data_IF_829108977305
#
_entry.id   IF_829108977305
#
_cell.length_a   1.000
_cell.length_b   1.000
_cell.length_c   1.000
_cell.angle_alpha   90.00
_cell.angle_beta   90.00
_cell.angle_gamma   90.00
#
_symmetry.space_group_name_H-M   'P 1'
#
loop_
_entity.id
_entity.type
_entity.pdbx_description
1 polymer ?
#
# COMPACT_ATOMS: atom_id res chain seq x y z
N UNK A 1 8.45 -2.09 -5.97
CA UNK A 1 6.60 -2.23 -6.14
C UNK A 1 6.03 -1.65 -7.18
N UNK A 2 5.93 -2.71 -7.83
CA UNK A 2 5.06 -2.23 -9.71
C UNK A 2 3.63 -2.60 -9.70
N UNK A 3 3.51 -3.55 -9.04
CA UNK A 3 1.95 -3.86 -9.38
C UNK A 3 1.01 -4.13 -7.47
N UNK A 4 -0.47 -4.55 -8.03
CA UNK A 4 -1.41 -4.30 -7.56
C UNK A 4 -0.85 -5.98 -6.40
N UNK A 5 -0.44 -7.21 -7.36
CA UNK A 5 -0.32 -8.08 -6.85
C UNK A 5 0.91 -8.03 -5.69
N UNK A 6 2.13 -7.58 -6.04
CA UNK A 6 2.97 -7.36 -4.95
C UNK A 6 2.61 -6.85 -3.95
N UNK A 7 1.78 -5.70 -3.86
CA UNK A 7 1.13 -5.10 -2.57
C UNK A 7 0.30 -6.48 -1.63
N UNK A 8 -0.42 -7.14 -2.54
CA UNK A 8 -1.17 -7.94 -1.54
C UNK A 8 -0.34 -9.09 -1.57
N UNK A 9 1.18 -9.79 -1.99
CA UNK A 9 1.93 -10.61 -1.75
C UNK A 9 2.24 -10.10 -0.23
N UNK A 10 2.86 -8.66 -0.25
CA UNK A 10 3.62 -8.24 1.02
C UNK A 10 2.24 -7.79 2.21
N UNK A 11 1.17 -7.72 1.89
CA UNK A 11 -0.09 -7.87 3.08
C UNK A 11 0.39 -9.44 3.80
N UNK A 12 0.21 -10.14 2.73
CA UNK A 12 -0.19 -11.82 2.77
C UNK A 12 0.99 -12.27 4.24
N UNK A 13 2.32 -11.83 3.20
CA UNK A 13 3.43 -11.74 4.39
C UNK A 13 3.34 -11.19 5.31
N UNK A 14 2.82 -10.34 5.65
CA UNK A 14 2.63 -9.02 7.10
C UNK A 14 1.70 -9.96 7.66
N UNK A 15 0.46 -10.64 7.39
CA UNK A 15 -1.16 -11.44 7.88
C UNK A 15 0.01 -12.59 8.54
N UNK A 16 0.28 -13.33 7.57
CA UNK A 16 1.17 -14.76 7.83
C UNK A 16 2.17 -14.34 9.39
N UNK A 17 2.91 -13.47 9.72
CA UNK A 17 3.55 -13.18 10.59
C UNK A 17 3.69 -12.27 11.85
N UNK A 18 1.67 -11.67 11.52
CA UNK A 18 1.47 -11.44 12.92
C UNK A 18 2.13 -9.50 12.82
N UNK A 19 2.57 -9.33 11.56
CA UNK A 19 3.13 -7.63 11.02
C UNK A 19 2.57 -6.68 11.16
N UNK A 20 2.63 -5.67 11.00
CA UNK A 20 2.31 -4.39 9.95
C UNK A 20 2.77 -4.07 8.67
N UNK A 21 2.24 -3.24 8.30
CA UNK A 21 2.89 -2.54 6.52
C UNK A 21 2.62 -1.42 6.86
N UNK A 22 4.10 -0.55 6.32
CA UNK A 22 4.10 0.73 5.82
C UNK A 22 4.11 0.58 4.72
N UNK A 23 3.17 2.12 3.85
CA UNK A 23 2.87 1.56 2.45
C UNK A 23 3.39 3.05 2.37
N UNK A 24 4.35 3.17 1.26
CA UNK A 24 4.85 5.00 0.57
C UNK A 24 3.96 5.26 -0.22
N UNK A 25 3.52 6.36 -0.23
CA UNK A 25 2.57 7.19 -1.35
C UNK A 25 2.93 8.29 -1.72
N UNK A 26 3.41 8.86 -3.15
CA UNK A 26 4.10 9.25 -3.55
C UNK A 26 2.57 10.48 -3.67
N UNK A 27 2.39 11.72 -3.48
CA UNK A 27 1.69 12.71 -3.67
C UNK A 27 2.26 13.71 -4.74
N UNK A 28 1.38 14.65 -5.13
CA UNK A 28 1.65 15.71 -5.98
C UNK A 28 2.38 16.77 -4.79
N UNK A 29 3.47 17.53 -5.53
CA UNK A 29 3.64 18.49 -4.65
C UNK A 29 4.91 18.22 -3.18
N UNK A 30 4.94 16.89 -2.79
CA UNK A 30 5.92 16.64 -1.85
C UNK A 30 6.86 16.33 -2.20
N UNK A 31 8.25 15.87 -2.18
CA UNK A 31 9.25 15.98 -2.41
C UNK A 31 9.84 14.03 -2.27
N UNK A 32 9.32 13.84 -0.46
CA UNK A 32 9.45 12.44 -0.48
C UNK A 32 7.93 11.56 -0.71
N UNK A 33 7.92 10.65 -0.47
CA UNK A 33 6.94 9.85 -0.57
C UNK A 33 6.00 10.09 1.22
N UNK A 34 5.16 9.96 1.29
CA UNK A 34 4.36 9.64 2.85
C UNK A 34 4.02 8.34 3.21
N UNK A 35 4.86 8.29 4.57
CA UNK A 35 4.69 6.67 4.95
C UNK A 35 3.96 6.47 5.53
N UNK A 36 2.65 5.28 5.40
CA UNK A 36 1.49 5.40 5.93
C UNK A 36 1.66 3.80 6.79
N UNK A 37 2.12 3.59 8.30
CA UNK A 37 2.04 2.44 8.90
C UNK A 37 0.50 2.31 9.09
N UNK A 38 0.51 1.26 9.38
CA UNK A 38 -0.93 0.36 9.57
C UNK A 38 -0.90 -1.16 10.32
N UNK A 39 -1.22 -1.18 11.56
CA UNK A 39 -0.82 -2.51 12.57
C UNK A 39 -1.37 -3.60 11.96
N UNK A 40 -0.67 -4.67 12.65
CA UNK A 40 -0.94 -6.07 11.80
C UNK A 40 -2.97 -6.19 12.27
N UNK A 41 -3.89 -5.42 13.36
CA UNK A 41 -5.09 -5.73 12.81
C UNK A 41 -5.62 -5.12 12.02
N UNK A 42 -4.63 -4.58 11.35
CA UNK A 42 -5.66 -3.52 9.70
C UNK A 42 -5.16 -3.99 9.02
N UNK A 43 -4.07 -5.13 8.25
CA UNK A 43 -3.42 -5.14 7.22
C UNK A 43 -4.65 -6.01 6.31
N UNK A 44 -5.85 -6.73 6.89
CA UNK A 44 -6.87 -7.26 6.17
C UNK A 44 -7.58 -6.33 5.56
N UNK A 45 -8.10 -5.33 6.43
CA UNK A 45 -8.71 -4.28 5.75
C UNK A 45 -8.00 -3.51 4.92
N UNK A 46 -6.81 -3.19 5.26
CA UNK A 46 -6.31 -1.88 3.94
C UNK A 46 -6.02 -3.00 2.70
N UNK A 47 -5.41 -4.27 2.80
CA UNK A 47 -5.22 -5.26 1.92
C UNK A 47 -7.05 -4.92 0.76
N UNK A 48 -7.76 -4.92 1.21
CA UNK A 48 -8.77 -4.65 0.07
C UNK A 48 -9.32 -3.16 0.02
N UNK A 49 -9.15 -2.36 1.12
CA UNK A 49 -9.26 -0.92 0.39
C UNK A 49 -8.19 -0.64 -0.79
N UNK A 50 -6.75 -0.81 -0.68
CA UNK A 50 -6.03 -1.17 -1.95
C UNK A 50 -6.32 -1.54 -2.73
N UNK A 51 -6.96 -3.00 -3.07
CA UNK A 51 -7.31 -3.89 -4.12
C UNK A 51 -8.90 -2.81 -4.98
N UNK A 52 -9.32 -1.85 -4.00
CA UNK A 52 -10.55 -1.14 -4.12
C UNK A 52 -10.27 0.40 -4.96
N UNK A 53 -9.62 1.49 -4.24
CA UNK A 53 -9.16 2.35 -4.49
C UNK A 53 -8.07 2.45 -5.27
N UNK A 54 -6.92 1.55 -5.88
CA UNK A 54 -6.27 2.11 -6.38
C UNK A 54 -5.97 0.95 -8.12
N UNK A 55 -5.65 1.00 -8.99
CA UNK A 55 -5.60 0.58 -10.29
C UNK A 55 -4.70 -0.62 -10.07
N UNK A 56 -4.22 -1.52 -11.14
CA UNK A 56 -3.24 -2.76 -10.98
C UNK A 56 -1.69 -2.32 -11.16
N UNK A 57 -1.75 -1.02 -11.76
CA UNK A 57 -0.33 0.17 -11.67
C UNK A 57 -0.05 0.94 -10.44
N UNK A 58 -0.72 1.15 -9.16
CA UNK A 58 -0.61 1.02 -8.18
C UNK A 58 -1.02 3.08 -8.17
N UNK A 59 -1.84 2.86 -9.03
CA UNK A 59 -2.40 5.06 -9.20
C UNK A 59 -4.00 4.94 -8.69
N UNK A 60 -4.18 5.76 -7.61
CA UNK A 60 -5.23 5.76 -6.98
C UNK A 60 -6.70 6.10 -8.20
N UNK A 61 -7.73 5.54 -8.31
CA UNK A 61 -8.51 5.28 -9.11
C UNK A 61 -9.33 6.64 -9.34
N UNK A 62 -9.27 7.40 -8.31
CA UNK A 62 -10.21 8.66 -8.38
C UNK A 62 -8.99 10.23 -8.26
N UNK A 63 -7.50 9.35 -8.82
CA UNK A 63 -6.53 10.68 -9.12
C UNK A 63 -5.44 10.58 -9.15
N UNK A 64 -4.95 10.18 -10.40
CA UNK A 64 -3.78 9.26 -11.16
C UNK A 64 -2.77 9.54 -10.53
N UNK A 65 -2.54 11.00 -9.98
CA UNK A 65 -1.08 11.73 -9.53
C UNK A 65 -0.51 10.69 -7.95
N UNK A 66 -2.00 10.54 -7.49
CA UNK A 66 -1.50 9.87 -6.06
C UNK A 66 -1.46 8.38 -6.49
N UNK A 67 -0.17 7.73 -6.27
CA UNK A 67 0.40 6.70 -6.38
C UNK A 67 1.16 5.65 -5.09
N UNK A 68 1.29 4.52 -4.78
CA UNK A 68 1.63 3.39 -4.03
C UNK A 68 3.00 3.32 -5.02
N UNK A 69 4.37 3.84 -4.09
CA UNK A 69 5.46 3.57 -4.53
C UNK A 69 6.68 2.17 -3.71
N UNK A 70 5.57 2.12 -2.68
CA UNK A 70 6.07 0.78 -2.25
C UNK A 70 5.74 0.32 -0.79
N UNK A 71 6.01 -1.11 -0.51
CA UNK A 71 5.45 -1.39 0.72
C UNK A 71 6.35 -2.22 1.47
N UNK A 72 6.65 -2.00 2.94
CA UNK A 72 7.79 -3.17 3.26
C UNK A 72 6.59 -3.29 5.02
N UNK A 73 7.38 -4.66 5.44
CA UNK A 73 6.84 -5.22 6.56
C UNK A 73 7.56 -4.70 7.71
N UNK A 74 6.88 -4.13 9.08
CA UNK A 74 6.97 -3.91 9.61
C UNK A 74 6.55 -4.19 11.31
#
# INVERSE_FOLDING_TARGET
MKTMDELKATCDIALANKRGIVVLIKLPGLEAPEEIYNPPSNVRAKRDYYTKTYKTNLRMVHNDAIRIVGCYTK
#
